data_IF_243288147752
#
_entry.id   IF_243288147752
#
_cell.length_a   1.000
_cell.length_b   1.000
_cell.length_c   1.000
_cell.angle_alpha   90.00
_cell.angle_beta   90.00
_cell.angle_gamma   90.00
#
_symmetry.space_group_name_H-M   'P 1'
#
loop_
_entity.id
_entity.type
_entity.pdbx_description
1 polymer ?
#
# COMPACT_ATOMS: atom_id res chain seq x y z
N UNK A 1 -50.29 -3.61 30.19
CA UNK A 1 -49.10 -3.07 30.40
C UNK A 1 -47.68 -3.23 30.19
N UNK A 2 -47.47 -4.77 30.65
CA UNK A 2 -46.46 -5.75 30.32
C UNK A 2 -45.65 -5.68 28.89
N UNK A 3 -46.78 -5.73 27.67
CA UNK A 3 -46.57 -6.09 26.39
C UNK A 3 -45.88 -5.10 25.99
N UNK A 4 -45.88 -3.90 26.01
CA UNK A 4 -44.87 -2.10 25.56
C UNK A 4 -43.83 -2.63 26.57
N UNK A 5 -43.90 -2.60 27.55
CA UNK A 5 -42.08 -2.64 28.32
C UNK A 5 -41.22 -3.45 27.27
N UNK A 6 -41.82 -4.80 27.18
CA UNK A 6 -40.79 -5.58 26.38
C UNK A 6 -40.70 -5.34 25.11
N UNK A 7 -41.33 -4.48 24.29
CA UNK A 7 -41.00 -4.10 22.92
C UNK A 7 -39.92 -2.85 22.78
N UNK A 8 -40.24 -1.88 24.41
CA UNK A 8 -39.44 -0.57 24.24
C UNK A 8 -38.05 -1.03 24.85
N UNK A 9 -37.82 -2.34 25.66
CA UNK A 9 -36.58 -2.82 25.41
C UNK A 9 -36.16 -3.35 24.68
N UNK A 10 -36.31 -3.54 23.44
CA UNK A 10 -35.97 -4.33 22.12
C UNK A 10 -35.59 -3.05 21.41
N UNK A 11 -36.83 -2.57 21.45
CA UNK A 11 -35.96 -0.97 20.56
C UNK A 11 -35.06 -0.40 21.20
N UNK A 12 -34.53 -0.58 22.31
CA UNK A 12 -33.29 0.09 23.06
C UNK A 12 -31.96 -0.53 22.46
N UNK A 13 -32.38 -1.97 22.73
CA UNK A 13 -31.30 -2.55 22.66
C UNK A 13 -30.89 -2.49 21.12
N UNK A 14 -31.67 -2.31 20.27
CA UNK A 14 -31.24 -2.54 18.46
C UNK A 14 -30.69 -1.23 18.17
N UNK A 15 -31.30 0.23 19.57
CA UNK A 15 -30.78 2.13 18.91
C UNK A 15 -29.27 1.15 19.37
N UNK A 16 -29.17 0.40 20.37
CA UNK A 16 -27.64 0.64 21.31
C UNK A 16 -26.87 -0.24 20.52
N UNK A 17 -27.40 -1.14 19.69
CA UNK A 17 -26.05 -2.35 18.51
C UNK A 17 -26.00 -1.69 17.13
N UNK A 18 -26.45 -0.58 17.10
CA UNK A 18 -26.60 -0.13 15.93
C UNK A 18 -25.57 1.21 16.30
N UNK A 19 -25.87 2.17 17.07
CA UNK A 19 -25.14 3.32 17.62
C UNK A 19 -23.61 2.42 18.10
N UNK A 20 -23.28 1.41 18.16
CA UNK A 20 -21.93 0.97 18.48
C UNK A 20 -21.29 0.16 17.40
N UNK A 21 -22.40 -0.08 16.59
CA UNK A 21 -21.38 -0.25 15.27
C UNK A 21 -20.99 0.96 14.56
N UNK A 22 -21.92 2.13 14.42
CA UNK A 22 -21.61 3.62 13.71
C UNK A 22 -20.18 3.95 14.74
N UNK A 23 -19.82 3.57 15.89
CA UNK A 23 -18.76 3.96 16.64
C UNK A 23 -17.48 3.14 16.00
N UNK A 24 -18.02 2.21 16.06
CA UNK A 24 -16.76 1.23 15.34
C UNK A 24 -16.57 1.67 14.08
N UNK A 25 -17.14 1.53 13.29
CA UNK A 25 -16.46 2.80 11.82
C UNK A 25 -16.48 4.02 11.83
N UNK A 26 -16.77 4.63 12.69
CA UNK A 26 -16.04 6.03 12.19
C UNK A 26 -14.59 5.81 13.48
N UNK A 27 -14.53 4.64 14.27
CA UNK A 27 -13.04 4.82 15.21
C UNK A 27 -11.94 4.41 14.05
N UNK A 28 -12.72 3.14 12.81
CA UNK A 28 -12.02 2.03 11.71
C UNK A 28 -11.13 3.78 10.87
N UNK A 29 -12.16 4.20 10.71
CA UNK A 29 -12.12 5.46 9.69
C UNK A 29 -10.65 6.35 10.18
N UNK A 30 -11.10 7.03 11.26
CA UNK A 30 -10.27 7.86 12.10
C UNK A 30 -8.86 7.14 12.01
N UNK A 31 -8.57 5.75 12.26
CA UNK A 31 -7.22 5.25 12.43
C UNK A 31 -6.63 4.89 11.28
N UNK A 32 -7.13 4.68 10.00
CA UNK A 32 -6.91 4.79 9.17
C UNK A 32 -6.54 6.24 8.25
N UNK A 33 -7.14 7.28 8.41
CA UNK A 33 -6.57 8.43 7.93
C UNK A 33 -5.40 8.94 8.61
N UNK A 34 -4.97 8.52 9.98
CA UNK A 34 -4.29 8.75 10.88
C UNK A 34 -2.74 8.39 10.18
N UNK A 35 -3.05 6.58 9.99
CA UNK A 35 -1.75 5.88 9.51
C UNK A 35 -1.43 6.24 8.08
N UNK A 36 -2.58 7.02 7.00
CA UNK A 36 -2.15 7.61 5.88
C UNK A 36 -1.35 8.91 5.79
N UNK A 37 -1.49 9.54 6.58
CA UNK A 37 -0.85 11.13 7.20
C UNK A 37 0.67 10.64 7.65
N UNK A 38 0.82 9.47 8.84
CA UNK A 38 1.95 9.07 9.08
C UNK A 38 2.67 8.83 7.63
N UNK A 39 2.47 7.88 6.72
CA UNK A 39 2.94 7.34 5.68
C UNK A 39 2.73 8.45 4.69
N UNK A 40 2.80 9.72 4.73
CA UNK A 40 2.31 10.31 3.34
C UNK A 40 3.92 11.42 4.07
N UNK A 41 3.74 11.52 5.21
CA UNK A 41 4.89 12.09 6.39
C UNK A 41 6.41 11.28 5.73
N UNK A 42 6.01 10.25 5.64
CA UNK A 42 7.43 9.36 5.94
C UNK A 42 7.91 9.66 4.35
N UNK A 43 6.51 9.00 3.15
CA UNK A 43 6.83 9.22 1.66
C UNK A 43 7.28 10.90 1.54
N UNK A 44 7.32 11.99 1.94
CA UNK A 44 7.76 13.32 1.61
C UNK A 44 9.37 13.52 2.12
N UNK A 45 9.48 12.59 3.26
CA UNK A 45 10.98 12.29 3.63
C UNK A 45 11.75 12.19 2.90
N UNK A 46 11.43 10.41 2.88
CA UNK A 46 11.59 9.87 1.49
C UNK A 46 12.15 10.10 0.30
N UNK A 47 11.33 10.96 -0.17
CA UNK A 47 11.68 11.88 -1.40
C UNK A 47 12.59 12.87 -1.26
N UNK A 48 12.57 13.65 -0.28
CA UNK A 48 13.74 14.91 -0.25
C UNK A 48 14.77 14.32 -0.34
N UNK A 49 15.18 12.58 0.69
CA UNK A 49 16.36 12.21 0.14
C UNK A 49 16.59 11.66 -0.58
N UNK A 50 15.79 10.72 -1.33
CA UNK A 50 16.32 10.18 -2.94
C UNK A 50 16.25 11.54 -3.98
N UNK A 51 15.93 12.41 -3.87
CA UNK A 51 16.15 13.57 -4.79
C UNK A 51 17.60 13.72 -4.50
N UNK A 52 18.43 14.18 -2.96
CA UNK A 52 19.66 14.15 -2.84
C UNK A 52 20.32 13.41 -3.62
N UNK A 53 20.07 12.26 -3.73
CA UNK A 53 20.85 11.15 -4.11
C UNK A 53 20.90 11.30 -5.52
N UNK A 54 19.53 11.83 -6.05
CA UNK A 54 19.76 12.27 -7.72
C UNK A 54 21.18 13.17 -8.26
N UNK A 55 21.02 13.90 -6.84
CA UNK A 55 21.96 14.82 -7.83
C UNK A 55 23.32 14.17 -7.07
N UNK A 56 23.67 13.18 -6.14
CA UNK A 56 24.95 12.71 -6.40
C UNK A 56 24.64 11.93 -7.47
N UNK A 57 24.07 11.03 -8.17
CA UNK A 57 24.16 10.33 -9.33
C UNK A 57 25.03 10.82 -10.22
N UNK A 58 23.95 12.36 -10.40
CA UNK A 58 24.12 13.29 -11.75
C UNK A 58 25.66 13.45 -11.27
N UNK A 59 26.01 13.83 -10.43
CA UNK A 59 27.45 13.98 -10.16
C UNK A 59 28.94 12.67 -10.04
N UNK A 60 28.51 11.50 -10.86
CA UNK A 60 28.82 10.57 -10.58
C UNK A 60 29.97 10.07 -9.33
N UNK A 61 29.15 10.16 -8.11
CA UNK A 61 29.15 10.22 -6.75
C UNK A 61 28.14 8.79 -6.35
N UNK A 62 28.65 7.63 -7.07
CA UNK A 62 27.42 6.93 -6.68
C UNK A 62 27.35 6.02 -5.41
N UNK A 63 28.59 5.93 -5.14
CA UNK A 63 28.57 5.74 -3.47
C UNK A 63 27.33 6.75 -2.69
N UNK A 64 27.74 7.91 -2.37
CA UNK A 64 26.90 8.71 -1.51
C UNK A 64 25.22 8.78 -2.49
N UNK A 65 25.07 8.38 -4.05
CA UNK A 65 23.74 8.22 -4.38
C UNK A 65 23.23 6.59 -3.79
N UNK A 66 24.16 5.81 -3.66
CA UNK A 66 23.31 4.85 -3.25
C UNK A 66 22.97 4.42 -1.77
N UNK A 67 23.82 5.41 -1.13
CA UNK A 67 23.75 5.70 0.93
C UNK A 67 22.15 6.62 0.80
N UNK A 68 22.49 7.51 0.19
CA UNK A 68 20.52 8.02 -0.18
C UNK A 68 19.64 7.33 -0.29
N UNK A 69 19.95 6.62 -1.25
CA UNK A 69 18.40 5.80 -1.94
C UNK A 69 18.32 4.61 -0.68
N UNK A 70 19.04 4.46 0.39
CA UNK A 70 19.19 3.12 0.77
C UNK A 70 18.25 3.54 1.87
N UNK A 71 18.83 4.94 2.59
CA UNK A 71 18.43 5.95 3.94
C UNK A 71 16.66 5.84 3.40
N UNK A 72 16.35 6.56 2.02
CA UNK A 72 15.41 6.34 1.82
C UNK A 72 14.35 5.65 1.47
N UNK A 73 14.84 4.50 1.17
CA UNK A 73 14.29 2.81 1.40
C UNK A 73 14.19 2.66 2.70
N UNK A 74 14.79 3.10 3.63
CA UNK A 74 14.75 2.73 5.11
C UNK A 74 13.59 3.67 6.08
N UNK A 75 13.40 4.65 5.25
CA UNK A 75 12.43 5.33 6.06
C UNK A 75 10.76 4.85 4.91
N UNK A 76 11.03 4.46 3.69
CA UNK A 76 9.92 4.17 3.20
C UNK A 76 10.36 3.39 2.27
N UNK A 77 10.01 1.64 2.73
CA UNK A 77 10.20 0.48 2.27
C UNK A 77 9.71 -0.12 1.14
N UNK A 78 8.59 1.27 0.95
CA UNK A 78 7.50 0.81 -0.26
C UNK A 78 7.73 1.90 -1.44
N UNK A 79 9.04 2.45 -1.41
CA UNK A 79 9.10 3.42 -2.14
C UNK A 79 9.88 2.58 -3.90
N UNK A 80 8.89 2.31 -4.23
CA UNK A 80 9.84 1.59 -6.22
C UNK A 80 10.61 2.53 -6.62
N UNK A 81 10.74 3.58 -6.72
CA UNK A 81 11.58 4.90 -7.43
C UNK A 81 13.07 5.05 -6.62
N UNK A 82 12.96 4.96 -4.96
CA UNK A 82 14.26 4.69 -4.33
C UNK A 82 14.94 3.26 -4.99
N UNK A 83 13.95 2.13 -4.83
CA UNK A 83 14.94 1.24 -5.22
C UNK A 83 15.19 1.48 -6.81
N UNK A 84 14.44 1.47 -8.18
CA UNK A 84 14.76 1.87 -8.81
C UNK A 84 16.26 2.86 -9.43
N UNK A 85 16.31 3.87 -8.40
CA UNK A 85 17.23 5.25 -8.56
C UNK A 85 19.10 4.17 -7.96
N UNK A 86 18.71 3.03 -6.88
CA UNK A 86 19.81 2.72 -5.99
C UNK A 86 20.18 1.53 -7.58
N UNK A 87 19.24 0.79 -8.06
CA UNK A 87 19.62 -0.41 -9.33
C UNK A 87 20.82 0.56 -10.20
N UNK A 88 20.10 1.41 -10.49
CA UNK A 88 20.93 2.19 -11.68
C UNK A 88 22.21 3.07 -11.42
N UNK A 89 22.15 3.07 -9.93
CA UNK A 89 23.28 3.41 -9.18
C UNK A 89 24.63 2.54 -9.29
N UNK A 90 24.08 1.31 -8.73
CA UNK A 90 24.67 0.29 -8.76
C UNK A 90 25.21 -0.21 -10.11
N UNK A 91 24.08 0.02 -11.14
CA UNK A 91 24.77 -1.10 -12.46
C UNK A 91 26.10 0.27 -12.97
N UNK A 92 25.54 1.62 -12.67
CA UNK A 92 26.99 2.54 -13.10
C UNK A 92 28.26 2.49 -12.30
N UNK A 93 27.83 2.06 -11.16
CA UNK A 93 29.80 1.77 -10.20
C UNK A 93 29.69 0.60 -10.88
N UNK A 94 29.38 -0.51 -10.68
CA UNK A 94 29.42 -1.79 -11.38
C UNK A 94 30.15 -1.73 -12.67
N UNK A 95 29.89 -1.11 -13.64
CA UNK A 95 30.28 -0.91 -15.05
C UNK A 95 31.69 -0.32 -14.75
N UNK A 96 31.52 1.17 -13.69
CA UNK A 96 32.51 1.59 -14.00
C UNK A 96 34.22 0.98 -13.25
N UNK A 97 33.72 -0.22 -12.02
CA UNK A 97 34.46 -0.79 -11.40
C UNK A 97 34.40 -2.06 -11.89
N UNK A 98 34.16 -2.98 -12.69
CA UNK A 98 33.99 -4.03 -13.22
C UNK A 98 33.45 -4.88 -11.93
N UNK A 99 32.67 -4.42 -10.90
CA UNK A 99 32.45 -5.17 -9.65
C UNK A 99 30.65 -6.33 -10.32
N UNK A 100 31.22 -7.62 -10.23
CA UNK A 100 29.67 -8.45 -9.56
C UNK A 100 28.46 -8.47 -9.08
N UNK A 101 29.36 -7.84 -7.56
CA UNK A 101 28.41 -7.45 -6.58
C UNK A 101 27.16 -6.70 -6.76
N UNK A 102 27.88 -5.58 -7.47
CA UNK A 102 26.62 -4.27 -7.50
C UNK A 102 25.76 -4.86 -8.65
N UNK A 103 25.98 -5.28 -9.45
CA UNK A 103 25.01 -5.87 -10.69
C UNK A 103 24.40 -6.60 -10.15
N UNK A 104 24.66 -7.54 -9.08
CA UNK A 104 23.33 -8.63 -8.52
C UNK A 104 22.55 -7.53 -7.47
N UNK A 105 23.07 -6.98 -6.93
CA UNK A 105 22.35 -5.53 -6.45
C UNK A 105 21.07 -5.25 -7.11
N UNK A 106 22.03 -4.84 -8.24
CA UNK A 106 21.05 -3.57 -9.40
C UNK A 106 19.72 -4.67 -9.58
N UNK A 107 19.81 -6.18 -10.33
CA UNK A 107 18.65 -7.07 -10.39
C UNK A 107 17.60 -7.38 -9.07
N UNK A 108 18.32 -7.83 -8.29
CA UNK A 108 17.63 -7.25 -7.35
C UNK A 108 17.11 -6.22 -6.68
N UNK A 109 17.31 -5.07 -6.93
CA UNK A 109 16.53 -3.89 -6.79
C UNK A 109 15.82 -3.78 -8.31
N UNK A 110 15.60 -4.21 -9.23
CA UNK A 110 14.58 -4.51 -10.21
C UNK A 110 13.54 -5.32 -10.09
N UNK A 111 14.03 -6.41 -9.49
CA UNK A 111 12.95 -7.26 -9.13
C UNK A 111 12.22 -7.48 -8.59
N UNK A 112 12.57 -6.42 -7.09
CA UNK A 112 11.75 -5.97 -5.85
C UNK A 112 10.96 -5.28 -6.47
N UNK A 113 11.00 -4.07 -7.12
CA UNK A 113 9.73 -2.96 -8.17
C UNK A 113 9.37 -4.14 -9.00
N UNK A 114 9.85 -4.83 -9.76
CA UNK A 114 8.75 -5.48 -10.64
C UNK A 114 8.11 -6.53 -9.52
N UNK A 115 8.28 -7.48 -9.02
CA UNK A 115 7.49 -8.18 -8.54
C UNK A 115 6.10 -7.44 -7.43
N UNK A 116 6.29 -5.89 -7.00
CA UNK A 116 5.65 -5.30 -6.33
C UNK A 116 4.59 -4.57 -7.31
N UNK A 117 4.73 -4.49 -8.86
CA UNK A 117 3.99 -4.00 -9.57
C UNK A 117 3.18 -5.07 -10.01
N UNK A 118 3.18 -6.12 -10.09
CA UNK A 118 2.74 -7.43 -10.34
C UNK A 118 1.73 -7.70 -8.96
N UNK A 119 2.10 -7.82 -7.95
CA UNK A 119 1.15 -8.05 -7.00
C UNK A 119 0.66 -6.85 -7.21
N UNK A 120 0.25 -5.44 -7.01
CA UNK A 120 -1.11 -4.60 -7.29
C UNK A 120 -1.90 -4.94 -8.39
N UNK A 121 -1.44 -5.47 -10.08
CA UNK A 121 -2.35 -5.64 -10.54
C UNK A 121 -3.10 -6.97 -10.54
N UNK A 122 -2.32 -7.85 -10.10
CA UNK A 122 -2.82 -9.38 -9.44
C UNK A 122 -4.28 -9.15 -8.80
N UNK A 123 -4.01 -8.35 -7.80
CA UNK A 123 -4.88 -7.59 -6.58
C UNK A 123 -5.67 -6.93 -7.25
N UNK A 124 -5.97 -6.17 -8.04
CA UNK A 124 -6.66 -5.86 -8.95
C UNK A 124 -8.01 -5.96 -9.99
N UNK A 125 -6.84 -6.89 -10.53
CA UNK A 125 -8.20 -8.67 -11.23
C UNK A 125 -8.40 -9.68 -10.16
N UNK A 126 -8.35 -9.58 -9.17
CA UNK A 126 -8.94 -10.54 -8.07
C UNK A 126 -10.29 -10.09 -7.57
N UNK A 127 -9.78 -8.25 -7.08
CA UNK A 127 -11.34 -7.14 -6.93
C UNK A 127 -12.09 -7.35 -7.57
N UNK A 128 -11.94 -7.27 -8.98
CA UNK A 128 -12.29 -7.37 -10.20
C UNK A 128 -13.38 -8.13 -10.50
N UNK A 129 -12.70 -9.28 -10.40
CA UNK A 129 -13.17 -10.65 -10.94
C UNK A 129 -14.55 -11.33 -9.63
N UNK A 130 -14.11 -10.66 -8.05
CA UNK A 130 -14.72 -11.09 -7.11
C UNK A 130 -16.26 -10.16 -6.97
N UNK A 131 -16.01 -9.31 -7.49
CA UNK A 131 -17.34 -8.04 -7.76
C UNK A 131 -17.78 -8.44 -9.06
N UNK A 132 -17.75 -9.06 -10.00
CA UNK A 132 -18.41 -9.54 -11.48
C UNK A 132 -18.82 -10.98 -11.05
N UNK A 133 -18.23 -11.79 -10.04
CA UNK A 133 -19.38 -13.25 -9.31
C UNK A 133 -19.99 -12.70 -8.70
N UNK A 134 -19.81 -12.24 -7.95
CA UNK A 134 -20.36 -11.31 -6.96
C UNK A 134 -21.97 -10.99 -7.49
N UNK A 135 -21.84 -10.40 -8.67
CA UNK A 135 -23.15 -9.11 -9.51
C UNK A 135 -24.34 -10.82 -10.33
N UNK A 136 -23.33 -11.62 -10.79
CA UNK A 136 -23.76 -12.66 -11.26
C UNK A 136 -24.50 -13.60 -9.76
N UNK A 137 -24.24 -13.96 -9.22
CA UNK A 137 -24.76 -14.04 -8.22
C UNK A 137 -25.97 -14.11 -7.34
N UNK A 138 -26.04 -12.44 -7.63
CA UNK A 138 -27.10 -11.51 -6.96
C UNK A 138 -28.17 -12.16 -8.03
N UNK A 139 -27.94 -11.54 -8.80
CA UNK A 139 -28.75 -11.69 -10.37
C UNK A 139 -29.29 -13.32 -10.50
N UNK A 140 -28.68 -14.29 -10.47
CA UNK A 140 -29.03 -15.70 -10.50
C UNK A 140 -30.07 -15.76 -8.82
N UNK A 141 -30.11 -15.28 -8.10
CA UNK A 141 -30.29 -15.51 -6.76
C UNK A 141 -32.17 -14.63 -6.82
N UNK A 142 -31.84 -13.75 -7.64
CA UNK A 142 -33.27 -12.84 -7.71
C UNK A 142 -34.16 -13.23 -8.91
N UNK A 143 -33.32 -14.21 -9.75
CA UNK A 143 -34.37 -15.19 -10.91
C UNK A 143 -35.17 -16.29 -9.77
N UNK A 144 -34.89 -16.63 -8.60
CA UNK A 144 -34.96 -18.12 -8.07
C UNK A 144 -36.01 -17.93 -7.52
N UNK A 145 -35.96 -16.28 -6.45
CA UNK A 145 -36.95 -16.17 -5.69
C UNK A 145 -38.14 -15.32 -6.27
N UNK A 146 -38.20 -14.50 -7.65
CA UNK A 146 -39.21 -14.47 -8.32
C UNK A 146 -39.85 -15.56 -9.10
N UNK A 147 -39.59 -16.74 -8.91
CA UNK A 147 -40.61 -17.93 -9.79
C UNK A 147 -41.32 -18.75 -8.58
#
# INVERSE_FOLDING_TARGET
MIRKFKKYRHTLITIGVFCFIILVFIFIHISESAKKADLEKQYLVAKGIMDEGKVFYKLKKYDKAIESFTKAIAIYPDFSDAYLARGKAYQSRGLASANSDDLENAIRDSEHTQKKSFLATYFYYFLFLASSILLVLISYICHLIGS
#
